data_IF_224704349488
#
_entry.id   IF_224704349488
#
_cell.length_a   1.000
_cell.length_b   1.000
_cell.length_c   1.000
_cell.angle_alpha   90.00
_cell.angle_beta   90.00
_cell.angle_gamma   90.00
#
_symmetry.space_group_name_H-M   'P 1'
#
loop_
_entity.id
_entity.type
_entity.pdbx_description
1 polymer ?
#
# COMPACT_ATOMS: atom_id res chain seq x y z
N UNK A 1 -12.31 -5.63 68.00
CA UNK A 1 -10.46 -5.70 67.37
C UNK A 1 -10.03 -3.99 67.19
N UNK A 2 -9.69 -3.53 67.74
CA UNK A 2 -9.34 -1.98 67.21
C UNK A 2 -7.76 -2.37 66.76
N UNK A 3 -7.68 -1.98 65.19
CA UNK A 3 -5.78 -2.64 64.61
C UNK A 3 -5.63 -1.31 65.28
N UNK A 4 -4.45 -1.51 65.42
CA UNK A 4 -3.56 -0.43 65.88
C UNK A 4 -3.09 0.37 64.97
N UNK A 5 -3.09 2.05 65.25
CA UNK A 5 -3.15 2.95 64.23
C UNK A 5 -1.91 2.59 63.29
N UNK A 6 -0.59 2.08 63.60
CA UNK A 6 0.42 2.39 62.52
C UNK A 6 0.60 1.10 62.01
N UNK A 7 -0.67 -0.01 61.49
CA UNK A 7 -1.05 -0.99 61.07
C UNK A 7 -1.69 -0.82 59.48
N UNK A 8 -2.97 0.61 59.65
CA UNK A 8 -3.35 0.82 59.12
C UNK A 8 -2.64 1.88 58.44
N UNK A 9 -1.82 2.65 58.82
CA UNK A 9 -0.82 3.25 57.90
C UNK A 9 0.27 2.83 57.11
N UNK A 10 0.60 1.36 57.54
CA UNK A 10 1.42 0.98 56.68
C UNK A 10 0.73 0.16 55.36
N UNK A 11 -1.06 -0.26 55.76
CA UNK A 11 -1.25 -0.67 54.85
C UNK A 11 -1.71 0.30 53.02
N UNK A 12 -2.43 1.64 54.06
CA UNK A 12 -2.53 2.82 53.27
C UNK A 12 -1.70 3.18 52.41
N UNK A 13 0.44 3.16 52.64
CA UNK A 13 1.77 3.22 51.86
C UNK A 13 1.61 2.10 50.93
N UNK A 14 1.31 0.67 51.49
CA UNK A 14 1.06 -0.13 50.53
C UNK A 14 0.67 -0.30 49.02
N UNK A 15 -1.02 -0.02 49.47
CA UNK A 15 -1.89 0.45 48.45
C UNK A 15 -1.27 1.34 47.69
N UNK A 16 -0.81 2.70 47.78
CA UNK A 16 -0.48 3.77 47.45
C UNK A 16 0.45 3.15 46.49
N UNK A 17 1.66 2.10 46.66
CA UNK A 17 3.00 1.69 46.19
C UNK A 17 2.57 0.47 45.16
N UNK A 18 1.48 -0.76 45.59
CA UNK A 18 0.96 -1.12 44.46
C UNK A 18 0.07 -0.47 43.68
N UNK A 19 -0.31 0.63 43.65
CA UNK A 19 -1.30 1.19 43.06
C UNK A 19 -0.10 2.14 41.29
N UNK A 20 1.39 2.33 42.23
CA UNK A 20 1.95 3.21 41.28
C UNK A 20 2.84 1.71 40.34
N UNK A 21 3.22 0.99 41.25
CA UNK A 21 3.79 -0.35 40.18
C UNK A 21 2.71 -0.70 39.53
N UNK A 22 1.70 -0.88 39.50
CA UNK A 22 0.51 -1.44 38.36
C UNK A 22 0.38 -0.28 37.03
N UNK A 23 0.40 1.10 37.39
CA UNK A 23 0.79 1.89 36.37
C UNK A 23 1.74 1.72 35.66
N UNK A 24 3.00 1.92 36.24
CA UNK A 24 4.18 1.10 35.45
C UNK A 24 4.53 0.05 34.96
N UNK A 25 3.79 -0.71 35.50
CA UNK A 25 3.47 -2.47 34.19
C UNK A 25 2.63 -2.10 33.44
N UNK A 26 1.26 -1.33 33.57
CA UNK A 26 0.42 -0.80 31.82
C UNK A 26 0.92 -0.10 31.28
N UNK A 27 1.75 1.05 31.67
CA UNK A 27 2.85 1.82 30.48
C UNK A 27 3.87 0.81 29.99
N UNK A 28 4.68 0.31 30.82
CA UNK A 28 5.63 -0.46 29.57
C UNK A 28 5.09 -1.48 28.75
N UNK A 29 3.96 -2.14 29.14
CA UNK A 29 3.24 -2.87 28.05
C UNK A 29 2.55 -2.07 26.70
N UNK A 30 2.19 -1.57 26.95
CA UNK A 30 1.52 -0.04 26.13
C UNK A 30 2.68 0.53 25.11
N UNK A 31 3.97 0.42 25.42
CA UNK A 31 5.08 0.97 25.21
C UNK A 31 5.37 -0.19 23.82
N UNK A 32 5.66 -1.29 24.31
CA UNK A 32 6.52 -2.47 23.61
C UNK A 32 5.52 -2.83 22.85
N UNK A 33 3.91 -2.53 23.15
CA UNK A 33 3.17 -2.80 22.00
C UNK A 33 3.06 -2.04 20.67
N UNK A 34 3.29 -0.25 21.09
CA UNK A 34 3.30 0.38 20.32
C UNK A 34 4.23 0.43 19.55
N UNK A 35 5.45 0.08 20.17
CA UNK A 35 6.97 -0.13 19.15
C UNK A 35 6.80 -1.40 18.16
N UNK A 36 6.52 -2.33 18.52
CA UNK A 36 5.62 -3.44 17.64
C UNK A 36 5.15 -2.75 16.22
N UNK A 37 4.16 -2.10 16.86
CA UNK A 37 2.93 -1.70 15.64
C UNK A 37 3.64 -0.60 15.05
N UNK A 38 4.20 0.36 15.78
CA UNK A 38 5.42 1.07 14.65
C UNK A 38 6.35 0.70 13.93
N UNK A 39 7.09 -0.40 14.18
CA UNK A 39 7.96 -1.34 13.19
C UNK A 39 7.20 -1.61 12.65
N UNK A 40 6.26 -2.81 12.19
CA UNK A 40 5.30 -3.41 11.47
C UNK A 40 4.40 -1.75 10.88
N UNK A 41 4.36 -0.81 10.89
CA UNK A 41 3.80 0.44 10.11
C UNK A 41 4.83 0.62 9.89
N UNK A 42 6.26 0.80 9.57
CA UNK A 42 7.63 1.69 9.01
C UNK A 42 7.63 0.62 7.94
N UNK A 43 7.93 -1.03 8.65
CA UNK A 43 8.07 -1.92 7.32
C UNK A 43 6.88 -1.76 5.77
N UNK A 44 5.45 -1.90 6.56
CA UNK A 44 4.43 -1.81 5.41
C UNK A 44 4.41 -0.39 4.32
N UNK A 45 5.20 0.96 5.28
CA UNK A 45 5.13 2.23 4.71
C UNK A 45 6.25 1.81 3.47
N UNK A 46 7.72 1.09 3.84
CA UNK A 46 8.80 0.84 3.08
C UNK A 46 8.20 -0.24 2.04
N UNK A 47 7.54 -1.19 2.28
CA UNK A 47 6.79 -1.64 0.77
C UNK A 47 6.04 -1.46 0.14
N UNK A 48 5.29 -0.36 0.38
CA UNK A 48 4.09 0.61 0.05
C UNK A 48 4.67 1.16 -1.64
N UNK A 49 6.22 1.94 -1.04
CA UNK A 49 6.77 2.78 -1.79
C UNK A 49 7.74 1.66 -2.96
N UNK A 50 8.12 0.51 -2.07
CA UNK A 50 8.76 -0.08 -3.51
C UNK A 50 7.73 -0.68 -4.64
N UNK A 51 6.23 -1.28 -3.83
CA UNK A 51 5.49 -1.42 -5.00
C UNK A 51 4.90 -0.35 -6.02
N UNK A 52 4.77 0.94 -5.04
CA UNK A 52 4.21 1.64 -5.91
C UNK A 52 5.27 2.35 -7.41
N UNK A 53 6.92 2.41 -6.91
CA UNK A 53 7.68 2.20 -8.06
C UNK A 53 7.81 1.15 -8.91
N UNK A 54 7.72 -0.06 -8.53
CA UNK A 54 6.93 -1.27 -9.83
C UNK A 54 6.26 -1.03 -10.15
N UNK A 55 4.72 -0.58 -9.77
CA UNK A 55 3.96 -0.33 -10.84
C UNK A 55 4.22 0.94 -11.67
N UNK A 56 4.88 1.77 -11.24
CA UNK A 56 5.52 3.01 -11.94
C UNK A 56 6.52 2.41 -13.27
N UNK A 57 7.17 1.34 -13.21
CA UNK A 57 7.99 1.03 -14.00
C UNK A 57 7.08 0.14 -15.40
N UNK A 58 6.11 -0.79 -14.10
CA UNK A 58 5.58 -1.63 -15.09
C UNK A 58 4.80 -0.90 -16.10
N UNK A 59 4.28 0.12 -15.82
CA UNK A 59 3.52 1.05 -16.60
C UNK A 59 4.15 1.98 -17.57
N UNK A 60 5.51 2.34 -17.47
CA UNK A 60 6.15 2.71 -18.42
C UNK A 60 6.63 1.76 -19.53
N UNK A 61 6.91 0.18 -19.14
CA UNK A 61 6.97 -0.86 -19.83
C UNK A 61 5.88 -0.80 -20.82
N UNK A 62 4.76 -0.62 -19.81
CA UNK A 62 3.27 -0.98 -20.89
C UNK A 62 3.29 -0.16 -21.90
N UNK A 63 4.15 1.12 -21.58
CA UNK A 63 3.51 2.55 -22.57
C UNK A 63 4.59 2.34 -23.54
N UNK A 64 5.70 1.83 -23.43
CA UNK A 64 7.06 1.49 -24.57
C UNK A 64 6.65 0.54 -24.76
N UNK A 65 5.70 -0.73 -24.73
CA UNK A 65 5.29 -1.65 -25.34
C UNK A 65 4.40 -1.39 -26.60
N UNK A 66 3.29 -0.69 -26.04
CA UNK A 66 2.24 0.09 -26.52
C UNK A 66 2.36 1.20 -27.24
N UNK A 67 3.54 1.47 -27.49
CA UNK A 67 4.12 2.47 -28.65
C UNK A 67 3.86 2.38 -30.38
N UNK A 68 3.22 3.16 -30.62
CA UNK A 68 3.05 2.86 -32.23
C UNK A 68 3.85 2.04 -32.75
N UNK A 69 5.35 2.48 -32.66
CA UNK A 69 6.56 2.26 -33.53
C UNK A 69 6.45 0.79 -32.92
N UNK A 70 6.61 0.28 -31.51
CA UNK A 70 7.15 -0.90 -31.37
C UNK A 70 5.71 -2.36 -32.16
N UNK A 71 4.46 -1.34 -31.52
CA UNK A 71 3.65 -2.36 -32.12
C UNK A 71 3.60 -2.41 -33.83
N UNK A 72 3.81 -1.65 -34.83
CA UNK A 72 3.90 -1.77 -36.01
C UNK A 72 5.42 -2.43 -36.44
N UNK A 73 6.33 -1.95 -35.54
CA UNK A 73 7.79 -2.83 -35.44
C UNK A 73 7.14 -5.00 -35.79
N UNK A 74 6.32 -4.76 -34.55
CA UNK A 74 6.12 -6.64 -34.04
C UNK A 74 4.99 -6.77 -35.39
N UNK A 75 4.02 -6.28 -35.88
CA UNK A 75 2.79 -6.21 -36.91
C UNK A 75 3.82 -6.73 -37.95
N UNK A 76 5.14 -5.83 -38.54
CA UNK A 76 5.83 -6.08 -39.78
C UNK A 76 6.71 -7.35 -39.01
N UNK A 77 7.01 -7.20 -38.47
CA UNK A 77 8.40 -8.66 -37.97
C UNK A 77 7.46 -10.41 -37.88
N UNK A 78 6.65 -9.60 -36.59
CA UNK A 78 5.79 -11.57 -36.14
C UNK A 78 4.86 -11.77 -36.78
N UNK A 79 3.80 -10.96 -37.51
CA UNK A 79 2.90 -11.14 -38.11
C UNK A 79 2.94 -10.45 -40.01
N UNK A 80 4.54 -10.38 -40.11
CA UNK A 80 4.52 -10.79 -41.70
C UNK A 80 3.55 -9.45 -42.07
N UNK A 81 3.30 -8.47 -41.60
CA UNK A 81 1.86 -7.39 -41.88
C UNK A 81 2.48 -6.39 -43.03
N UNK A 82 2.13 -6.06 -44.12
CA UNK A 82 2.74 -5.56 -44.91
C UNK A 82 1.92 -4.11 -45.35
N UNK A 83 2.60 -2.81 -44.97
CA UNK A 83 1.77 -1.65 -45.17
C UNK A 83 1.22 -1.56 -46.27
N UNK A 84 -0.44 -1.49 -46.22
CA UNK A 84 -1.51 -1.18 -47.00
C UNK A 84 -1.70 0.40 -47.24
N UNK A 85 -0.71 0.88 -47.94
CA UNK A 85 -0.53 2.51 -48.06
C UNK A 85 -1.88 3.11 -48.90
N UNK A 86 -2.47 2.65 -49.65
CA UNK A 86 -3.31 2.38 -50.65
C UNK A 86 -4.99 1.65 -50.42
N UNK A 87 -5.52 2.76 -49.14
CA UNK A 87 -7.00 2.17 -48.77
C UNK A 87 -7.53 2.81 -49.64
N UNK A 88 -8.19 2.71 -50.91
CA UNK A 88 -8.73 3.33 -51.93
C UNK A 88 -10.05 2.74 -51.24
N UNK A 89 -11.20 3.66 -50.97
CA UNK A 89 -12.19 4.12 -50.26
C UNK A 89 -13.51 3.64 -51.50
N UNK A 90 -13.97 2.54 -51.82
CA UNK A 90 -15.25 3.11 -52.78
C UNK A 90 -16.50 3.40 -51.72
N UNK A 91 -16.74 4.55 -52.49
CA UNK A 91 -17.68 5.40 -52.00
C UNK A 91 -19.47 5.23 -52.61
N UNK A 92 -19.72 3.64 -52.66
CA UNK A 92 -21.22 3.62 -52.96
C UNK A 92 -22.07 4.51 -52.67
N UNK A 93 -22.48 5.17 -53.16
CA UNK A 93 -23.84 6.12 -53.39
C UNK A 93 -24.88 5.87 -53.15
N UNK A 94 -25.83 4.68 -52.38
CA UNK A 94 -26.86 5.10 -52.32
C UNK A 94 -28.35 5.92 -53.02
N UNK A 95 -28.25 6.06 -54.79
CA UNK A 95 -28.94 6.71 -54.42
C UNK A 95 -30.57 6.36 -54.16
N UNK A 96 -31.41 7.70 -53.09
CA UNK A 96 -32.05 6.92 -52.89
C UNK A 96 -33.22 7.51 -54.11
N UNK A 97 -34.26 6.63 -54.52
CA UNK A 97 -35.40 6.63 -55.15
C UNK A 97 -36.75 7.53 -54.66
N UNK A 98 -36.72 8.51 -55.17
CA UNK A 98 -37.67 9.03 -54.45
C UNK A 98 -39.48 8.13 -54.76
#
# INVERSE_FOLDING_TARGET
MKMKSGLRRRMFYFVIYLGIFLIAILGLVFNIKTDRINNQTQKLKTRLVVLQEDNRKMRLKILDATTLANIEEKARNELKMRFVKNINYIMIKKYAQD
#
